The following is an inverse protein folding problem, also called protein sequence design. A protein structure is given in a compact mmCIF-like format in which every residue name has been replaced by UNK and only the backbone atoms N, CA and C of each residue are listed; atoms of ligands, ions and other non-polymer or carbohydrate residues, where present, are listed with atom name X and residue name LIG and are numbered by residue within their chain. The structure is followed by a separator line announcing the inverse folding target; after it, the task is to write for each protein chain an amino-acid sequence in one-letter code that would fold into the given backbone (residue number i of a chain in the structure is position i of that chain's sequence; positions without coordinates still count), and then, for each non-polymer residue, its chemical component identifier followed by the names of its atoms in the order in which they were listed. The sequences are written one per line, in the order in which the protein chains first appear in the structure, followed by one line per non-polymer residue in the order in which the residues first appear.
data_IF_594189207485
#
_entry.id   IF_594189207485
#
_cell.length_a   1.000
_cell.length_b   1.000
_cell.length_c   1.000
_cell.angle_alpha   90.00
_cell.angle_beta   90.00
_cell.angle_gamma   90.00
#
_symmetry.space_group_name_H-M   'P 1'
#
loop_
_entity.id
_entity.type
_entity.pdbx_description
1 polymer ?
#
# COMPACT_ATOMS: atom_id res chain seq x y z
N UNK A 1 -87.21 -18.75 31.58
CA UNK A 1 -87.09 -17.11 31.33
C UNK A 1 -85.97 -16.72 31.16
N UNK A 2 -85.13 -15.83 30.40
CA UNK A 2 -84.34 -14.79 29.76
C UNK A 2 -83.38 -14.42 30.77
N UNK A 3 -81.92 -14.64 30.18
CA UNK A 3 -81.04 -14.13 29.06
C UNK A 3 -79.31 -13.82 29.55
N UNK A 4 -78.61 -14.20 28.68
CA UNK A 4 -78.50 -13.64 27.58
C UNK A 4 -77.50 -12.46 27.05
N UNK A 5 -76.07 -12.89 27.05
CA UNK A 5 -74.85 -11.54 26.19
C UNK A 5 -74.14 -12.52 26.35
N UNK A 6 -73.30 -11.98 24.74
CA UNK A 6 -71.91 -12.06 24.00
C UNK A 6 -71.24 -10.98 24.19
N UNK A 7 -69.89 -11.54 23.88
CA UNK A 7 -68.90 -10.44 23.54
C UNK A 7 -67.14 -10.74 23.89
N UNK A 8 -66.13 -10.30 23.52
CA UNK A 8 -65.80 -10.36 22.19
C UNK A 8 -64.24 -10.17 22.16
N UNK A 9 -63.80 -11.06 21.43
CA UNK A 9 -62.57 -11.18 21.18
C UNK A 9 -61.15 -10.11 20.50
N UNK A 10 -60.81 -9.46 21.16
CA UNK A 10 -60.17 -8.38 21.01
C UNK A 10 -58.43 -9.21 20.54
N UNK A 11 -58.58 -9.32 19.11
CA UNK A 11 -57.17 -9.89 18.68
C UNK A 11 -56.62 -8.04 18.10
N UNK A 12 -55.50 -8.03 18.80
CA UNK A 12 -54.47 -7.25 18.36
C UNK A 12 -53.56 -7.22 17.26
N UNK A 13 -54.29 -6.43 16.07
CA UNK A 13 -53.13 -6.54 14.87
C UNK A 13 -51.98 -6.08 14.98
N UNK A 14 -50.88 -6.09 15.09
CA UNK A 14 -49.78 -5.33 14.96
C UNK A 14 -49.64 -5.00 13.44
N UNK A 15 -49.85 -3.13 13.17
CA UNK A 15 -49.42 -2.62 12.08
C UNK A 15 -48.41 -1.97 11.96
N UNK A 16 -47.61 -2.38 10.96
CA UNK A 16 -45.73 -2.20 10.49
C UNK A 16 -45.94 -0.74 10.25
N UNK A 17 -45.38 -0.21 11.20
CA UNK A 17 -44.99 1.58 10.67
C UNK A 17 -43.91 1.68 9.57
N UNK A 18 -44.89 2.66 8.63
CA UNK A 18 -44.38 2.87 7.37
C UNK A 18 -43.82 4.20 7.01
N UNK A 19 -42.79 4.49 7.62
CA UNK A 19 -42.24 6.16 7.16
C UNK A 19 -42.75 6.85 6.14
N UNK A 20 -42.08 8.07 6.07
CA UNK A 20 -43.32 8.67 4.56
C UNK A 20 -41.60 8.36 3.79
N UNK A 21 -41.94 8.03 2.68
CA UNK A 21 -40.94 8.14 1.67
C UNK A 21 -40.51 9.67 1.25
N UNK A 22 -39.97 10.32 1.30
CA UNK A 22 -39.18 11.38 0.84
C UNK A 22 -37.72 12.36 0.60
N UNK A 23 -37.23 11.96 -0.63
CA UNK A 23 -35.93 12.62 -0.56
C UNK A 23 -34.57 11.86 -0.25
N UNK A 24 -33.63 12.02 -1.07
CA UNK A 24 -32.69 11.99 -0.92
C UNK A 24 -31.54 10.76 -0.31
N UNK A 25 -31.26 9.70 -2.03
CA UNK A 25 -30.73 8.43 -1.99
C UNK A 25 -29.28 9.41 -1.21
N UNK A 26 -28.77 8.92 -0.01
CA UNK A 26 -27.67 9.23 0.04
C UNK A 26 -26.82 8.23 -1.04
N UNK A 27 -25.79 9.47 -1.01
CA UNK A 27 -24.60 8.55 -2.43
C UNK A 27 -24.12 7.09 -1.71
N UNK A 28 -24.65 5.95 -2.14
CA UNK A 28 -23.94 4.70 -1.68
C UNK A 28 -22.38 5.30 -2.10
N UNK A 29 -21.42 5.82 -1.25
CA UNK A 29 -19.71 5.77 -1.98
C UNK A 29 -20.14 4.68 -2.04
N UNK A 30 -19.42 3.90 -3.16
CA UNK A 30 -18.67 2.90 -3.09
C UNK A 30 -16.95 3.22 -2.31
N UNK A 31 -17.51 3.25 -1.27
CA UNK A 31 -16.14 2.99 -0.59
C UNK A 31 -15.91 1.32 -0.58
N UNK A 32 -15.38 1.23 -1.57
CA UNK A 32 -14.81 -0.23 -1.87
C UNK A 32 -13.72 -0.65 -1.42
N UNK A 33 -14.04 -0.53 0.07
CA UNK A 33 -12.72 -1.30 1.38
C UNK A 33 -11.91 -2.15 0.52
N UNK A 34 -11.84 -2.10 -0.74
CA UNK A 34 -10.59 -3.41 -1.19
C UNK A 34 -9.73 -3.51 0.49
N UNK A 35 -9.46 -4.47 0.45
CA UNK A 35 -8.30 -4.56 1.48
C UNK A 35 -7.16 -4.03 0.98
N UNK A 36 -6.90 -3.19 1.59
CA UNK A 36 -5.50 -1.97 1.06
C UNK A 36 -4.87 -2.76 -0.17
N UNK A 37 -5.04 -2.84 -1.35
CA UNK A 37 -4.29 -3.97 -2.23
C UNK A 37 -3.12 -3.21 -2.23
N UNK A 38 -2.05 -3.92 -2.00
CA UNK A 38 -0.68 -3.76 -1.93
C UNK A 38 -0.11 -3.04 -3.36
N UNK A 39 0.59 -1.61 -2.99
CA UNK A 39 0.52 -0.71 -4.03
C UNK A 39 1.25 -1.91 -4.55
N UNK A 40 0.45 -1.92 -6.56
CA UNK A 40 1.32 -2.98 -7.30
C UNK A 40 2.22 -1.65 -8.12
N UNK A 41 3.57 -1.92 -7.78
CA UNK A 41 5.28 -1.25 -8.04
C UNK A 41 5.60 -1.86 -9.41
N UNK A 42 5.49 -1.03 -10.71
CA UNK A 42 5.94 -1.79 -12.24
C UNK A 42 7.25 -1.54 -12.12
N UNK A 43 7.79 -2.39 -12.74
CA UNK A 43 9.68 -2.32 -12.89
C UNK A 43 10.34 -2.18 -11.47
N UNK A 44 9.99 -2.67 -10.31
CA UNK A 44 10.16 -2.80 -9.30
C UNK A 44 11.55 -3.66 -8.82
N UNK A 45 12.26 -3.17 -8.03
CA UNK A 45 13.69 -3.96 -7.67
C UNK A 45 13.31 -4.23 -5.98
N UNK A 46 13.34 -5.93 -5.71
CA UNK A 46 12.83 -5.95 -4.34
C UNK A 46 14.61 -6.28 -4.26
N UNK A 47 14.83 -6.01 -2.83
CA UNK A 47 15.92 -6.13 -2.11
C UNK A 47 16.10 -7.30 -0.78
N UNK A 48 16.42 -8.19 -0.80
CA UNK A 48 16.40 -9.23 0.51
C UNK A 48 17.09 -8.47 1.75
N UNK A 49 16.50 -8.32 2.85
CA UNK A 49 17.05 -7.71 4.14
C UNK A 49 16.86 -9.13 5.08
N UNK A 50 17.09 -10.10 4.84
CA UNK A 50 17.27 -11.62 5.32
C UNK A 50 17.38 -12.27 4.46
N UNK A 51 17.95 -13.53 5.15
CA UNK A 51 18.43 -14.77 4.31
C UNK A 51 16.86 -15.84 3.74
N UNK A 52 16.25 -15.22 4.65
CA UNK A 52 14.53 -16.49 4.41
C UNK A 52 13.58 -15.00 3.72
N UNK A 53 14.48 -13.76 3.54
CA UNK A 53 13.04 -13.26 2.36
C UNK A 53 11.96 -12.59 2.92
N UNK A 54 12.10 -12.58 5.00
CA UNK A 54 11.10 -12.67 5.87
C UNK A 54 11.31 -10.92 5.38
N UNK A 55 12.26 -10.19 5.41
CA UNK A 55 12.45 -8.43 5.60
C UNK A 55 12.82 -8.35 3.80
N UNK A 56 12.70 -7.02 3.54
CA UNK A 56 12.43 -6.92 1.97
C UNK A 56 12.82 -5.06 2.32
N UNK A 57 13.74 -4.60 1.44
CA UNK A 57 13.82 -3.47 0.65
C UNK A 57 13.47 -3.30 -0.84
N UNK A 58 12.27 -2.80 -1.15
CA UNK A 58 11.51 -2.55 -2.31
C UNK A 58 11.45 -1.17 -2.91
N UNK A 59 12.00 -0.76 -4.30
CA UNK A 59 12.05 0.41 -5.21
C UNK A 59 11.00 0.29 -6.46
N UNK A 60 10.23 0.68 -6.95
CA UNK A 60 9.26 0.99 -7.79
C UNK A 60 8.56 1.99 -8.50
N UNK A 61 8.00 2.10 -9.49
CA UNK A 61 6.95 2.59 -9.82
C UNK A 61 5.65 2.75 -8.94
N UNK A 62 5.11 3.74 -8.87
CA UNK A 62 3.64 2.94 -8.30
C UNK A 62 2.98 3.92 -9.33
N UNK A 63 2.06 3.06 -9.70
CA UNK A 63 1.39 3.58 -11.29
C UNK A 63 0.03 4.39 -10.99
N UNK A 64 -0.66 5.87 -11.28
CA UNK A 64 -1.55 6.45 -11.40
C UNK A 64 -1.83 6.94 -12.09
N UNK A 65 -3.06 8.16 -11.64
CA UNK A 65 -3.04 9.32 -12.99
C UNK A 65 -1.56 10.38 -12.54
N UNK A 66 -1.16 10.41 -11.67
CA UNK A 66 0.46 10.52 -11.70
C UNK A 66 1.14 9.99 -10.44
N UNK A 67 2.01 9.06 -11.96
CA UNK A 67 2.92 7.74 -11.12
C UNK A 67 4.35 8.56 -10.66
N UNK A 68 4.45 7.93 -9.61
CA UNK A 68 6.25 8.50 -9.16
C UNK A 68 6.82 7.03 -8.59
N UNK A 69 8.30 7.52 -8.04
CA UNK A 69 8.66 6.25 -7.39
C UNK A 69 8.81 6.41 -5.80
N UNK A 70 8.53 5.06 -5.44
CA UNK A 70 8.36 4.35 -4.47
C UNK A 70 9.23 3.92 -3.95
N UNK A 71 9.35 3.89 -2.35
CA UNK A 71 10.71 3.02 -1.38
C UNK A 71 9.50 2.10 -0.22
N UNK A 72 9.83 1.31 -0.39
CA UNK A 72 8.94 0.52 0.66
C UNK A 72 10.09 -0.76 1.59
N UNK A 73 10.13 -0.04 2.89
CA UNK A 73 10.48 -1.41 3.93
C UNK A 73 9.46 -2.28 4.33
N UNK A 74 9.29 -3.63 3.92
CA UNK A 74 8.16 -4.76 4.09
C UNK A 74 8.87 -5.69 4.87
N UNK A 75 7.76 -6.54 4.73
CA UNK A 75 7.37 -7.84 5.60
C UNK A 75 6.71 -8.95 4.42
N UNK A 76 6.85 -10.41 4.80
CA UNK A 76 6.08 -11.15 4.66
C UNK A 76 4.47 -11.29 4.59
N UNK A 77 3.96 -10.64 5.53
CA UNK A 77 2.51 -10.29 6.03
C UNK A 77 2.16 -9.13 5.52
N UNK A 78 3.03 -8.85 4.63
CA UNK A 78 2.28 -7.42 3.76
C UNK A 78 2.20 -6.34 4.64
N UNK A 79 3.57 -5.76 5.85
CA UNK A 79 3.24 -4.88 6.08
C UNK A 79 4.46 -4.21 5.45
N UNK A 80 4.57 -3.13 4.75
CA UNK A 80 5.42 -1.92 3.94
C UNK A 80 5.21 -0.81 4.48
N UNK A 81 6.12 0.15 5.43
CA UNK A 81 6.56 1.32 5.60
C UNK A 81 7.08 2.04 3.87
N UNK A 82 5.91 3.01 3.52
CA UNK A 82 6.26 4.01 2.35
C UNK A 82 7.16 4.69 2.77
N UNK A 83 8.58 5.15 1.83
CA UNK A 83 9.04 6.24 1.93
C UNK A 83 9.11 6.96 1.09
N UNK A 84 9.36 8.59 1.01
CA UNK A 84 10.04 9.53 0.03
C UNK A 84 11.34 8.96 -0.40
N UNK A 85 12.06 9.90 -0.92
CA UNK A 85 13.88 9.59 -1.59
C UNK A 85 14.36 10.57 -0.24
N UNK A 86 13.53 11.81 0.41
CA UNK A 86 13.83 12.52 1.31
C UNK A 86 14.15 11.83 2.69
N UNK A 87 12.71 11.52 2.48
CA UNK A 87 12.75 10.59 4.36
C UNK A 87 13.81 9.36 4.25
N UNK A 88 13.74 8.77 3.18
CA UNK A 88 15.28 7.69 3.04
C UNK A 88 16.43 8.25 3.43
N UNK A 89 16.97 9.44 3.06
CA UNK A 89 18.33 10.17 2.52
C UNK A 89 18.55 10.51 4.20
N UNK A 90 17.08 11.24 4.71
CA UNK A 90 17.60 11.95 6.22
C UNK A 90 17.52 10.58 7.25
N UNK A 91 16.80 9.41 7.42
CA UNK A 91 17.13 8.30 7.81
C UNK A 91 18.65 7.47 7.56
N UNK A 92 19.04 7.67 6.40
CA UNK A 92 20.87 7.14 5.86
C UNK A 92 21.78 7.88 7.13
N UNK A 93 21.45 9.26 7.12
CA UNK A 93 21.74 10.11 7.79
C UNK A 93 22.23 9.91 8.95
N UNK A 94 20.97 9.35 9.64
CA UNK A 94 20.83 9.17 11.17
C UNK A 94 21.49 7.51 11.61
N UNK A 95 22.08 7.13 10.70
CA UNK A 95 22.85 5.47 10.74
C UNK A 95 23.61 5.37 12.07
N UNK A 96 24.70 6.66 11.86
CA UNK A 96 25.52 6.54 13.29
C UNK A 96 24.70 6.91 14.75
N UNK A 97 23.76 7.72 14.55
CA UNK A 97 23.19 8.27 15.85
C UNK A 97 22.26 6.95 16.35
N UNK A 98 21.26 6.25 15.79
CA UNK A 98 21.22 5.12 15.48
C UNK A 98 22.23 4.05 16.23
N UNK A 99 23.25 3.62 15.53
CA UNK A 99 24.23 2.85 15.64
C UNK A 99 24.69 2.84 17.42
N UNK A 100 24.92 4.49 17.16
CA UNK A 100 25.04 4.42 19.24
C UNK A 100 24.33 4.54 20.22
N UNK A 101 23.07 4.42 19.71
CA UNK A 101 21.93 4.27 20.86
C UNK A 101 21.80 2.68 20.79
N UNK A 102 22.14 1.76 19.93
CA UNK A 102 22.02 0.55 20.07
C UNK A 102 23.03 0.09 21.12
N UNK A 103 24.33 0.03 21.63
CA UNK A 103 25.14 0.23 21.89
C UNK A 103 25.17 0.78 23.58
N UNK A 104 23.63 1.56 23.63
CA UNK A 104 24.17 2.28 24.93
C UNK A 104 23.03 1.40 25.80
N UNK A 105 23.02 1.18 27.37
CA UNK A 105 22.02 0.64 27.99
C UNK A 105 20.79 1.52 28.60
N UNK A 106 20.67 2.70 28.01
CA UNK A 106 20.19 3.58 28.06
C UNK A 106 18.72 4.08 27.14
N UNK A 107 17.35 4.24 28.04
CA UNK A 107 16.24 4.16 27.01
C UNK A 107 16.46 5.54 26.36
N UNK A 108 16.88 6.27 25.11
CA UNK A 108 16.57 7.13 24.58
C UNK A 108 15.50 7.47 24.16
N UNK A 109 15.60 8.66 23.55
CA UNK A 109 14.20 9.28 22.65
C UNK A 109 14.27 8.93 21.37
N UNK A 110 13.30 8.25 21.28
CA UNK A 110 12.97 8.19 19.72
C UNK A 110 13.32 8.99 18.35
N UNK A 111 13.63 8.08 17.53
CA UNK A 111 14.65 9.12 16.27
C UNK A 111 13.18 9.39 15.50
N UNK A 112 13.16 10.67 14.83
CA UNK A 112 12.21 10.82 14.33
C UNK A 112 12.48 11.65 12.66
N UNK A 113 12.32 11.34 11.47
CA UNK A 113 12.96 11.61 10.15
C UNK A 113 11.64 11.62 9.43
N UNK A 114 11.17 12.91 9.08
CA UNK A 114 9.58 13.31 8.70
C UNK A 114 8.28 12.06 9.23
N UNK A 115 7.88 11.23 8.61
CA UNK A 115 6.58 10.85 8.89
C UNK A 115 7.38 9.44 9.58
N UNK A 116 8.72 9.05 9.73
CA UNK A 116 8.87 7.64 9.86
C UNK A 116 9.79 7.90 11.41
N UNK A 117 9.62 7.13 12.36
CA UNK A 117 9.47 7.12 13.53
C UNK A 117 10.51 5.94 14.32
N UNK A 118 11.70 5.78 14.66
CA UNK A 118 13.01 4.48 15.18
C UNK A 118 12.85 4.59 16.40
N UNK A 119 12.20 3.32 16.92
CA UNK A 119 12.13 3.29 18.78
C UNK A 119 13.06 1.73 18.71
N UNK A 120 13.92 1.60 19.98
CA UNK A 120 15.08 0.79 19.93
C UNK A 120 14.61 0.31 20.79
N UNK A 121 14.10 -0.96 21.68
CA UNK A 121 13.63 -1.73 22.73
C UNK A 121 14.63 -3.06 22.58
N UNK A 122 14.45 -3.22 24.07
CA UNK A 122 14.82 -4.65 24.29
C UNK A 122 13.81 -5.75 24.19
N UNK A 123 13.76 -6.91 23.22
CA UNK A 123 12.80 -8.09 23.18
C UNK A 123 12.50 -8.81 24.46
N UNK A 124 11.16 -8.67 24.60
CA UNK A 124 10.78 -9.57 26.11
C UNK A 124 10.55 -11.02 25.86
N UNK A 125 11.81 -11.70 25.03
CA UNK A 125 11.30 -12.79 24.95
C UNK A 125 13.12 -13.19 25.04
N UNK A 126 14.35 -12.22 24.78
CA UNK A 126 15.69 -12.76 24.09
C UNK A 126 16.11 -11.47 24.80
N UNK A 127 17.32 -11.24 25.17
CA UNK A 127 18.16 -10.17 25.57
C UNK A 127 18.86 -9.46 24.01
N UNK A 128 17.78 -9.62 22.96
CA UNK A 128 18.54 -8.66 21.79
C UNK A 128 17.73 -7.60 21.72
N UNK A 129 18.38 -6.43 21.16
CA UNK A 129 17.83 -5.26 21.18
C UNK A 129 17.14 -4.83 20.19
N UNK A 130 15.63 -4.80 19.72
CA UNK A 130 14.95 -4.61 18.31
C UNK A 130 15.14 -3.31 18.01
N UNK A 131 14.86 -3.30 17.11
CA UNK A 131 14.76 -1.73 16.49
C UNK A 131 13.02 -1.74 15.43
N UNK A 132 12.27 -0.94 16.09
CA UNK A 132 11.36 -0.81 15.61
C UNK A 132 11.15 0.45 14.55
N UNK A 133 10.56 0.51 13.54
CA UNK A 133 10.37 1.56 12.07
C UNK A 133 8.47 1.66 12.14
N UNK A 134 8.13 2.61 12.46
CA UNK A 134 6.94 3.24 12.87
C UNK A 134 6.83 4.14 12.00
N UNK A 135 5.66 4.13 11.23
CA UNK A 135 4.67 5.21 10.59
C UNK A 135 2.94 5.13 11.38
N UNK A 136 2.74 5.95 10.61
CA UNK A 136 0.83 6.04 11.61
C UNK A 136 0.32 4.84 11.55
N UNK A 137 0.22 3.95 10.28
CA UNK A 137 0.01 2.76 10.78
C UNK A 137 0.16 1.32 10.88
N UNK A 138 1.69 1.23 10.24
CA UNK A 138 2.48 0.29 10.45
C UNK A 138 4.01 0.49 11.13
N UNK A 139 4.00 -0.73 11.67
CA UNK A 139 5.12 -1.19 12.32
C UNK A 139 5.80 -2.32 12.01
N UNK A 140 7.22 -2.12 11.98
CA UNK A 140 7.66 -3.48 11.37
C UNK A 140 9.74 -3.68 12.41
N UNK A 141 9.09 -4.48 13.03
CA UNK A 141 10.22 -4.63 13.95
C UNK A 141 11.37 -5.71 13.38
N UNK A 142 12.68 -5.40 13.36
CA UNK A 142 14.23 -5.85 12.78
C UNK A 142 15.25 -5.80 13.96
N UNK A 143 16.23 -6.78 13.63
CA UNK A 143 17.57 -6.88 14.29
C UNK A 143 18.44 -5.77 13.78
N UNK A 144 18.93 -5.20 14.90
CA UNK A 144 20.25 -4.51 13.87
C UNK A 144 21.53 -5.10 12.88
N UNK A 145 21.45 -6.26 12.68
CA UNK A 145 21.72 -6.99 11.58
C UNK A 145 21.26 -6.52 10.41
N UNK A 146 20.15 -6.93 9.98
CA UNK A 146 18.94 -6.57 9.80
C UNK A 146 18.60 -5.14 9.21
N UNK A 147 19.00 -4.28 9.75
CA UNK A 147 18.61 -2.60 9.82
C UNK A 147 19.55 -2.27 9.03
N UNK A 148 20.99 -2.69 9.33
CA UNK A 148 22.44 -2.35 8.62
C UNK A 148 22.80 -3.00 7.56
N UNK A 149 21.31 -3.86 7.23
CA UNK A 149 21.95 -4.60 5.27
C UNK A 149 21.19 -3.46 4.93
N UNK A 150 20.15 -3.24 5.04
CA UNK A 150 19.51 -2.09 4.52
C UNK A 150 20.19 -0.90 3.81
N UNK A 151 20.90 -0.22 4.78
CA UNK A 151 21.60 1.34 4.58
C UNK A 151 23.23 0.53 3.71
N UNK A 152 23.63 -0.70 3.51
CA UNK A 152 24.43 -1.04 2.50
C UNK A 152 24.19 -0.77 1.24
N UNK A 153 22.19 -0.66 0.71
CA UNK A 153 22.04 -0.73 -0.09
C UNK A 153 21.90 1.13 -0.82
N UNK A 154 22.18 1.85 0.00
CA UNK A 154 21.47 3.41 -0.06
C UNK A 154 22.12 3.80 -1.44
N UNK A 155 23.70 3.48 -1.96
CA UNK A 155 24.10 4.13 -3.66
C UNK A 155 23.01 2.83 -4.40
N UNK A 156 22.54 1.62 -4.13
CA UNK A 156 21.83 1.38 -5.16
C UNK A 156 20.29 1.89 -4.82
N UNK A 157 20.05 2.23 -4.10
CA UNK A 157 18.69 3.36 -4.07
C UNK A 157 18.54 4.21 -4.92
N UNK A 158 19.84 4.94 -4.36
CA UNK A 158 19.81 6.26 -5.05
C UNK A 158 20.24 6.08 -6.42
N UNK A 159 20.42 5.51 -6.94
CA UNK A 159 20.62 5.16 -8.48
C UNK A 159 19.60 4.49 -9.08
N UNK A 160 18.78 3.59 -8.72
CA UNK A 160 17.99 3.18 -8.74
C UNK A 160 16.80 4.32 -8.82
N UNK A 161 16.32 5.25 -8.07
CA UNK A 161 15.64 6.15 -8.08
C UNK A 161 15.30 7.22 -8.92
N UNK A 162 16.70 7.42 -9.58
CA UNK A 162 17.22 8.37 -10.32
C UNK A 162 16.51 7.58 -11.88
N UNK A 163 16.95 6.66 -11.92
CA UNK A 163 16.47 5.94 -13.28
C UNK A 163 15.26 5.59 -13.28
N UNK A 164 14.47 4.90 -12.45
CA UNK A 164 13.14 4.71 -12.40
C UNK A 164 12.12 6.28 -12.91
N UNK A 165 12.67 7.28 -12.08
CA UNK A 165 12.33 8.84 -12.10
C UNK A 165 12.04 9.00 -13.38
N UNK A 166 13.46 9.32 -14.16
CA UNK A 166 13.24 9.41 -15.80
C UNK A 166 12.36 8.39 -16.91
N UNK A 167 11.90 7.55 -15.96
CA UNK A 167 10.56 6.85 -16.76
C UNK A 167 9.22 7.15 -16.33
N UNK A 168 9.13 8.07 -15.64
CA UNK A 168 7.48 8.38 -14.97
C UNK A 168 6.81 9.08 -15.81
N UNK A 169 7.13 10.30 -16.84
CA UNK A 169 6.87 10.68 -17.61
C UNK A 169 6.34 9.75 -18.80
N UNK A 170 6.98 8.86 -18.91
CA UNK A 170 6.66 7.89 -20.11
C UNK A 170 5.75 6.62 -19.74
N UNK A 171 5.83 6.37 -18.48
CA UNK A 171 4.64 5.62 -17.42
C UNK A 171 3.57 6.38 -17.76
N UNK A 172 3.45 7.47 -17.03
CA UNK A 172 1.91 8.45 -17.17
C UNK A 172 1.57 8.48 -18.45
N UNK A 173 2.17 9.06 -19.43
CA UNK A 173 1.46 9.19 -20.86
C UNK A 173 0.98 7.80 -21.49
N UNK A 174 1.90 6.23 -20.96
CA UNK A 174 1.30 5.27 -21.78
C UNK A 174 0.17 4.54 -20.92
N UNK A 175 0.20 5.16 -19.25
CA UNK A 175 -1.01 4.42 -18.39
C UNK A 175 -2.12 5.28 -19.17
N UNK A 176 -1.82 6.68 -19.53
CA UNK A 176 -3.41 7.65 -19.77
C UNK A 176 -3.72 7.44 -21.13
N UNK A 177 -2.88 6.37 -22.19
CA UNK A 177 -3.37 6.08 -23.19
C UNK A 177 -3.87 4.74 -23.26
N UNK A 178 -3.51 3.92 -22.21
CA UNK A 178 -4.26 2.46 -22.32
C UNK A 178 -5.83 2.83 -21.23
N UNK A 179 -5.60 3.52 -20.03
CA UNK A 179 -6.86 3.92 -19.51
C UNK A 179 -7.95 4.55 -20.27
N UNK A 180 -7.83 4.98 -21.07
CA UNK A 180 -8.86 5.78 -22.12
C UNK A 180 -9.04 4.65 -23.46
N UNK A 181 -8.21 3.53 -23.49
CA UNK A 181 -8.60 2.55 -24.21
C UNK A 181 -9.61 1.43 -23.16
N UNK A 182 -9.45 1.42 -22.31
CA UNK A 182 -10.37 0.64 -20.64
C UNK A 182 -11.56 1.09 -20.79
N UNK A 183 -11.68 2.16 -20.90
CA UNK A 183 -12.91 2.98 -21.11
C UNK A 183 -13.81 3.24 -21.99
N UNK A 184 -13.20 3.22 -23.14
CA UNK A 184 -13.96 3.33 -24.44
C UNK A 184 -14.55 1.42 -24.69
N UNK A 185 -13.35 -0.13 -24.06
CA UNK A 185 -13.29 -1.25 -24.91
C UNK A 185 -13.41 -1.75 -23.82
N UNK A 186 -14.15 -1.39 -22.26
CA UNK A 186 -14.27 -2.52 -21.32
C UNK A 186 -14.21 -3.92 -21.33
N UNK A 187 -14.63 -4.82 -22.04
CA UNK A 187 -14.80 -6.10 -22.05
C UNK A 187 -13.80 -6.94 -22.75
N UNK A 188 -12.50 -6.18 -23.43
CA UNK A 188 -11.83 -6.34 -23.96
C UNK A 188 -10.36 -5.19 -23.89
N UNK A 189 -10.14 -4.79 -22.60
CA UNK A 189 -9.17 -4.00 -22.79
C UNK A 189 -7.81 -4.31 -23.82
N UNK A 190 -7.24 -5.78 -23.06
CA UNK A 190 -6.12 -5.74 -23.50
C UNK A 190 -6.04 -6.33 -24.66
N UNK A 191 -6.52 -6.83 -25.20
CA UNK A 191 -6.93 -6.87 -26.85
C UNK A 191 -6.83 -5.81 -27.55
N UNK A 192 -7.32 -4.59 -27.26
CA UNK A 192 -7.91 -3.32 -27.68
C UNK A 192 -6.17 -2.69 -27.68
N UNK A 193 -5.58 -3.05 -26.71
CA UNK A 193 -4.39 -2.29 -26.28
C UNK A 193 -3.10 -2.69 -27.61
N UNK A 194 -3.20 -4.52 -26.93
CA UNK A 194 -2.31 -4.86 -28.12
C UNK A 194 -2.36 -4.84 -29.00
N UNK A 195 -3.77 -4.60 -29.83
CA UNK A 195 -3.95 -4.31 -31.18
C UNK A 195 -3.85 -2.64 -32.02
N UNK A 196 -3.48 -1.78 -30.52
CA UNK A 196 -3.49 -0.37 -30.91
C UNK A 196 -1.90 0.07 -31.23
N UNK A 197 -1.69 0.74 -32.02
CA UNK A 197 -0.58 1.27 -32.47
C UNK A 197 0.27 1.90 -31.36
N UNK A 198 0.00 2.08 -30.06
CA UNK A 198 0.58 2.91 -29.03
C UNK A 198 1.01 1.61 -28.06
N UNK A 199 0.76 0.28 -28.35
CA UNK A 199 1.63 -0.41 -27.58
C UNK A 199 2.96 -1.48 -28.32
N UNK A 200 4.15 -1.20 -27.77
CA UNK A 200 5.06 -1.93 -28.10
C UNK A 200 5.39 -3.10 -27.39
N UNK A 201 5.38 -4.05 -28.17
CA UNK A 201 6.24 -5.49 -27.71
C UNK A 201 7.17 -5.84 -27.08
N UNK A 202 7.78 -5.16 -27.53
CA UNK A 202 9.69 -5.29 -27.25
C UNK A 202 10.03 -3.81 -26.16
N UNK A 203 8.85 -3.20 -26.05
CA UNK A 203 8.87 -2.05 -24.93
C UNK A 203 8.50 -2.14 -23.32
N UNK A 204 9.82 -2.30 -22.20
CA UNK A 204 9.02 -3.31 -20.59
C UNK A 204 8.02 -2.32 -20.35
N UNK A 205 8.26 -0.80 -20.55
CA UNK A 205 6.86 -0.12 -19.83
C UNK A 205 5.35 -0.70 -20.16
N UNK A 206 5.26 -0.99 -21.42
CA UNK A 206 4.21 -1.52 -22.08
C UNK A 206 3.74 -2.80 -21.60
N UNK A 207 4.62 -3.43 -21.44
CA UNK A 207 4.61 -4.92 -20.95
C UNK A 207 4.13 -4.62 -20.01
N UNK A 208 4.81 -4.22 -18.46
CA UNK A 208 4.46 -4.45 -17.62
C UNK A 208 3.07 -3.50 -17.08
N UNK A 209 2.63 -2.10 -17.46
CA UNK A 209 1.36 -1.55 -17.59
C UNK A 209 0.37 -2.57 -18.54
N UNK A 210 0.36 -3.39 -19.40
CA UNK A 210 -0.53 -4.17 -20.38
C UNK A 210 -0.71 -5.83 -18.95
N UNK A 211 0.61 -6.07 -18.29
CA UNK A 211 0.35 -6.55 -17.04
C UNK A 211 -0.89 -5.79 -15.65
N UNK A 212 -0.39 -5.05 -15.34
CA UNK A 212 -1.14 -4.61 -14.52
C UNK A 212 -2.47 -3.97 -14.82
N UNK A 213 -3.33 -3.69 -16.06
CA UNK A 213 -4.19 -3.27 -16.51
C UNK A 213 -5.20 -5.21 -16.40
N UNK A 214 -4.42 -5.93 -17.06
CA UNK A 214 -4.59 -7.65 -16.64
C UNK A 214 -5.34 -7.77 -14.97
N UNK A 215 -4.35 -7.35 -14.13
CA UNK A 215 -4.96 -7.71 -12.74
C UNK A 215 -5.67 -6.85 -12.34
N UNK A 216 -6.19 -5.99 -12.75
CA UNK A 216 -7.45 -4.88 -12.52
C UNK A 216 -8.63 -4.96 -12.97
N UNK A 217 -8.41 -6.44 -14.52
CA UNK A 217 -9.84 -6.91 -14.63
C UNK A 217 -10.40 -8.39 -14.79
N UNK A 218 -9.44 -8.94 -13.47
CA UNK A 218 -10.04 -10.10 -12.27
C UNK A 218 -10.53 -9.85 -11.69
N UNK A 219 -11.14 -8.93 -11.30
CA UNK A 219 -12.44 -9.01 -10.49
C UNK A 219 -13.81 -8.77 -10.83
#
# INVERSE_FOLDING_TARGET
MYTGQESSSSMNYYVPYVPPQDTETPSKKCTTVLPARRAIRILSRRYALTATWYKYLEIGINVGPSSYVEIAIGDNRGNELILSLETWKGFYEQRWDIQNRLHKDVRDRPISVGPLTVRISESPVSDTKLIYLESSNVRLAMTESTFFIMFNLDRCINLMFDRLNRMVDKVDTKFTQFSNMASTNPRNVSNAIRASDCFDENHIIDCELLALFFSKLQI
#
